data_IF_185601103388
#
_entry.id   IF_185601103388
#
_cell.length_a   1.000
_cell.length_b   1.000
_cell.length_c   1.000
_cell.angle_alpha   90.00
_cell.angle_beta   90.00
_cell.angle_gamma   90.00
#
_symmetry.space_group_name_H-M   'P 1'
#
loop_
_entity.id
_entity.type
_entity.pdbx_description
1 polymer ?
#
# COMPACT_ATOMS: atom_id res chain seq x y z
N UNK A 1 -15.89 29.57 -9.67
CA UNK A 1 -14.86 28.80 -9.01
C UNK A 1 -14.80 28.51 -7.58
N UNK A 2 -14.90 27.34 -6.60
CA UNK A 2 -14.32 27.15 -5.79
C UNK A 2 -14.50 26.22 -5.21
N UNK A 3 -12.78 25.70 -4.89
CA UNK A 3 -12.28 24.60 -4.62
C UNK A 3 -12.82 24.37 -3.15
N UNK A 4 -13.71 22.63 -2.88
CA UNK A 4 -14.05 22.24 -1.47
C UNK A 4 -13.76 22.75 -0.60
N UNK A 5 -14.53 23.76 0.02
CA UNK A 5 -15.01 24.23 1.66
C UNK A 5 -14.41 23.09 2.92
N UNK A 6 -14.68 21.80 2.49
CA UNK A 6 -14.46 20.77 3.33
C UNK A 6 -12.81 20.25 3.30
N UNK A 7 -12.00 20.54 2.56
CA UNK A 7 -10.54 20.67 2.76
C UNK A 7 -10.33 21.91 3.76
N UNK A 8 -10.13 23.33 3.69
CA UNK A 8 -9.81 24.28 4.52
C UNK A 8 -10.63 24.47 5.76
N UNK A 9 -11.61 23.66 6.15
CA UNK A 9 -12.66 23.42 7.47
C UNK A 9 -11.52 22.18 8.15
N UNK A 10 -11.22 21.45 7.73
CA UNK A 10 -10.65 20.19 8.13
C UNK A 10 -8.59 20.98 8.31
N UNK A 11 -8.52 21.46 7.33
CA UNK A 11 -6.97 21.96 7.75
C UNK A 11 -7.54 23.41 8.81
N UNK A 12 -7.81 24.25 9.04
CA UNK A 12 -8.08 25.11 10.34
C UNK A 12 -8.79 24.61 11.79
N UNK A 13 -9.25 23.64 11.44
CA UNK A 13 -9.51 21.98 12.54
C UNK A 13 -8.73 21.35 13.39
N UNK A 14 -7.56 20.76 12.51
CA UNK A 14 -6.50 20.89 12.91
C UNK A 14 -5.11 21.72 13.39
N UNK A 15 -5.38 22.99 13.01
CA UNK A 15 -4.66 23.37 14.38
C UNK A 15 -4.99 23.78 16.08
N UNK A 16 -6.30 23.49 16.20
CA UNK A 16 -7.13 23.97 17.51
C UNK A 16 -7.00 22.70 18.21
N UNK A 17 -7.25 21.86 17.38
CA UNK A 17 -7.48 20.35 18.50
C UNK A 17 -6.39 20.02 19.20
N UNK A 18 -6.94 19.59 20.72
CA UNK A 18 -6.21 19.22 21.83
C UNK A 18 -5.86 17.83 21.03
N UNK A 19 -3.87 17.35 21.48
CA UNK A 19 -3.75 15.90 21.02
C UNK A 19 -4.17 14.86 21.28
N UNK A 20 -5.35 14.36 21.87
CA UNK A 20 -6.21 13.50 22.43
C UNK A 20 -6.81 13.03 20.91
N UNK A 21 -7.79 14.34 20.65
CA UNK A 21 -8.53 14.40 19.35
C UNK A 21 -8.12 13.97 17.95
N UNK A 22 -7.01 14.60 17.73
CA UNK A 22 -5.66 14.60 16.86
C UNK A 22 -5.76 12.77 16.49
N UNK A 23 -5.44 12.22 18.02
CA UNK A 23 -4.82 10.64 18.37
C UNK A 23 -5.98 10.04 17.58
N UNK A 24 -7.58 10.43 18.25
CA UNK A 24 -9.06 9.53 17.82
C UNK A 24 -9.07 9.64 16.08
N UNK A 25 -8.72 10.65 15.86
CA UNK A 25 -9.01 11.23 14.45
C UNK A 25 -8.02 10.33 13.73
N UNK A 26 -6.68 9.82 13.66
CA UNK A 26 -5.73 8.98 12.78
C UNK A 26 -6.04 7.78 13.06
N UNK A 27 -6.36 7.46 13.96
CA UNK A 27 -6.98 6.34 13.91
C UNK A 27 -8.59 5.96 13.68
N UNK A 28 -9.26 5.86 13.36
CA UNK A 28 -10.12 6.35 12.62
C UNK A 28 -9.79 5.82 11.13
N UNK A 29 -10.36 4.15 11.02
CA UNK A 29 -9.76 3.58 9.35
C UNK A 29 -10.84 3.99 8.50
N UNK A 30 -11.95 4.76 8.92
CA UNK A 30 -12.98 5.77 7.97
C UNK A 30 -12.72 7.02 7.18
N UNK A 31 -11.83 7.38 7.77
CA UNK A 31 -11.12 8.69 7.04
C UNK A 31 -10.90 8.94 5.82
N UNK A 32 -11.27 9.08 4.75
CA UNK A 32 -10.85 9.37 3.54
C UNK A 32 -9.91 10.34 3.07
N UNK A 33 -8.58 10.25 4.17
CA UNK A 33 -7.36 10.69 3.66
C UNK A 33 -6.29 9.45 3.26
N UNK A 34 -5.36 10.26 2.61
CA UNK A 34 -4.33 9.35 2.12
C UNK A 34 -3.15 9.32 3.80
N UNK A 35 -2.34 8.19 3.59
CA UNK A 35 -1.22 8.21 5.11
C UNK A 35 -0.40 8.95 5.01
N UNK A 36 0.37 9.81 3.46
CA UNK A 36 1.29 10.85 3.84
C UNK A 36 0.25 12.33 4.42
N UNK A 37 -0.79 12.23 3.70
CA UNK A 37 -1.65 14.05 4.37
C UNK A 37 -1.87 13.46 5.61
N UNK A 38 -2.13 12.50 6.62
CA UNK A 38 -1.79 12.07 7.55
C UNK A 38 -0.50 12.82 8.51
N UNK A 39 0.55 12.13 7.64
CA UNK A 39 1.59 12.88 8.51
C UNK A 39 1.92 14.04 8.25
N UNK A 40 1.58 14.70 6.79
CA UNK A 40 1.47 16.32 7.05
C UNK A 40 0.80 16.84 7.96
N UNK A 41 -0.50 16.32 8.11
CA UNK A 41 -1.21 16.99 9.17
C UNK A 41 -0.67 17.19 10.68
N UNK A 42 0.11 16.07 10.91
CA UNK A 42 0.36 15.64 12.17
C UNK A 42 1.93 16.36 12.55
N UNK A 43 2.93 16.77 11.33
CA UNK A 43 4.25 17.67 11.30
C UNK A 43 3.30 19.37 11.52
N UNK A 44 2.70 19.48 10.48
CA UNK A 44 2.04 20.82 10.95
C UNK A 44 1.95 21.23 12.29
N UNK A 45 0.65 20.14 12.88
CA UNK A 45 0.41 20.45 14.20
C UNK A 45 1.58 20.72 14.98
N UNK A 46 2.63 19.50 15.13
CA UNK A 46 4.10 19.57 16.06
C UNK A 46 4.63 20.85 15.83
N UNK A 47 4.92 21.32 14.48
CA UNK A 47 5.34 22.96 14.82
C UNK A 47 4.65 23.95 15.05
N UNK A 48 3.60 23.98 14.75
CA UNK A 48 2.35 24.95 15.37
C UNK A 48 2.40 24.95 16.76
N UNK A 49 2.87 23.81 17.26
CA UNK A 49 3.13 23.86 19.04
C UNK A 49 4.39 24.23 19.37
N UNK A 50 5.34 24.22 17.96
CA UNK A 50 6.61 25.05 18.52
C UNK A 50 7.43 26.17 17.77
N UNK A 51 6.15 27.75 17.83
CA UNK A 51 6.66 28.63 17.34
C UNK A 51 8.08 29.06 16.63
N UNK A 52 8.94 28.43 17.61
CA UNK A 52 10.27 28.62 17.50
C UNK A 52 10.47 28.25 16.15
N UNK A 53 9.82 27.27 15.57
CA UNK A 53 10.63 25.77 14.66
C UNK A 53 10.35 26.52 13.34
N UNK A 54 10.91 26.65 12.71
CA UNK A 54 10.88 26.87 11.06
C UNK A 54 10.15 25.75 10.53
N UNK A 55 9.24 26.11 9.61
CA UNK A 55 9.05 25.23 8.20
C UNK A 55 9.98 24.24 7.62
N UNK A 56 11.03 24.61 7.37
CA UNK A 56 12.14 24.08 7.17
C UNK A 56 13.06 23.36 7.85
N UNK A 57 13.47 22.00 7.65
CA UNK A 57 13.79 20.62 8.49
C UNK A 57 15.42 21.18 8.53
N UNK A 58 15.35 21.79 7.41
CA UNK A 58 17.24 22.10 7.10
C UNK A 58 18.15 22.71 7.77
N UNK A 59 17.18 23.92 8.49
CA UNK A 59 17.69 24.80 9.29
C UNK A 59 17.66 24.62 11.06
N UNK A 60 17.02 23.39 11.35
CA UNK A 60 16.97 22.67 12.60
C UNK A 60 18.39 22.01 13.20
N UNK A 61 18.72 22.72 14.67
CA UNK A 61 19.52 22.44 15.70
C UNK A 61 19.15 21.16 15.78
N UNK A 62 19.83 20.17 16.79
CA UNK A 62 19.70 18.92 17.44
C UNK A 62 18.58 19.37 18.44
N UNK A 63 18.71 20.46 19.18
CA UNK A 63 17.81 20.95 20.07
C UNK A 63 16.53 20.66 19.53
N UNK A 64 15.80 21.52 18.30
CA UNK A 64 14.92 21.79 17.36
C UNK A 64 14.19 19.95 17.37
N UNK A 65 15.06 19.73 16.66
CA UNK A 65 14.74 18.17 16.63
C UNK A 65 14.07 17.53 17.63
N UNK A 66 15.09 17.74 18.68
CA UNK A 66 14.35 16.75 20.43
C UNK A 66 12.93 17.74 20.83
N UNK A 67 12.67 18.80 20.78
CA UNK A 67 11.25 19.73 21.00
C UNK A 67 10.33 18.91 19.97
N UNK A 68 10.42 18.60 18.52
CA UNK A 68 9.41 18.36 17.93
C UNK A 68 9.53 17.18 17.89
N UNK A 69 10.38 16.18 18.15
CA UNK A 69 10.26 14.74 18.73
C UNK A 69 9.65 14.31 19.70
N UNK A 70 9.83 14.88 21.15
CA UNK A 70 8.96 15.05 22.15
C UNK A 70 7.47 15.11 22.52
N UNK A 71 6.89 16.41 21.61
CA UNK A 71 5.79 16.88 21.21
C UNK A 71 5.24 15.71 20.11
N UNK A 72 5.66 15.06 19.27
CA UNK A 72 5.36 14.20 17.88
C UNK A 72 5.40 12.53 18.12
N UNK A 73 5.84 12.34 19.66
CA UNK A 73 6.69 10.86 19.53
C UNK A 73 5.35 9.81 19.81
N UNK A 74 4.23 10.65 20.45
CA UNK A 74 2.65 9.64 20.89
C UNK A 74 2.12 9.38 19.41
N UNK A 75 2.31 10.57 18.25
CA UNK A 75 1.47 10.31 16.90
C UNK A 75 2.12 9.12 16.05
N UNK A 76 3.37 9.39 16.43
CA UNK A 76 4.51 7.98 15.54
C UNK A 76 4.10 6.30 15.09
N UNK A 77 3.22 6.41 16.23
CA UNK A 77 2.65 4.21 16.47
C UNK A 77 1.56 4.40 15.14
N UNK A 78 0.92 5.51 15.17
CA UNK A 78 -0.31 5.74 14.38
C UNK A 78 -0.31 5.68 12.84
N UNK A 79 0.35 6.34 12.43
CA UNK A 79 0.90 7.01 11.19
C UNK A 79 1.61 5.60 10.63
N UNK A 80 0.76 5.22 9.42
CA UNK A 80 0.91 4.20 8.59
C UNK A 80 2.37 4.06 7.70
N UNK A 81 3.49 4.37 8.31
CA UNK A 81 4.49 4.83 7.57
C UNK A 81 4.99 3.78 6.10
N UNK A 82 4.48 2.67 6.07
CA UNK A 82 4.76 1.09 5.48
C UNK A 82 4.06 1.59 3.90
N UNK A 83 2.68 2.71 4.42
CA UNK A 83 1.89 2.39 2.86
C UNK A 83 2.12 3.47 1.85
N UNK A 84 3.22 4.18 2.65
CA UNK A 84 3.92 5.57 1.90
C UNK A 84 4.78 4.90 0.48
N UNK A 85 4.50 5.96 -0.31
CA UNK A 85 5.67 5.56 -1.69
C UNK A 85 6.77 5.62 -1.46
N UNK A 86 8.30 5.07 -1.84
CA UNK A 86 9.54 5.71 -1.52
C UNK A 86 10.01 7.19 -1.63
N UNK A 87 9.27 7.59 -2.83
CA UNK A 87 9.05 8.96 -3.16
C UNK A 87 8.90 9.98 -1.94
N UNK A 88 7.42 10.14 -1.44
CA UNK A 88 6.62 10.31 -0.04
C UNK A 88 7.95 10.21 0.98
N UNK A 89 8.27 8.80 1.25
CA UNK A 89 9.32 9.02 2.43
C UNK A 89 10.47 9.86 1.99
N UNK A 90 11.06 9.78 1.18
CA UNK A 90 12.07 10.21 0.92
C UNK A 90 11.86 11.97 0.85
N UNK A 91 10.72 12.49 0.11
CA UNK A 91 10.30 14.02 0.24
C UNK A 91 10.04 14.27 1.69
N UNK A 92 9.13 13.90 1.83
CA UNK A 92 8.14 14.22 3.23
C UNK A 92 8.33 14.39 4.85
N UNK A 93 9.04 12.42 4.86
CA UNK A 93 9.27 12.32 5.87
C UNK A 93 10.64 11.98 6.21
N UNK A 94 11.80 11.37 5.95
CA UNK A 94 13.11 11.83 5.63
C UNK A 94 13.86 13.10 6.18
N UNK A 95 13.33 14.40 5.85
CA UNK A 95 13.97 15.06 6.38
C UNK A 95 13.85 15.42 7.91
N UNK A 96 13.20 14.71 8.41
CA UNK A 96 12.58 14.68 9.64
C UNK A 96 12.76 13.16 10.17
N UNK A 97 13.43 12.37 9.66
CA UNK A 97 13.97 11.12 10.34
C UNK A 97 14.91 11.02 11.98
N UNK A 98 15.38 12.50 12.60
CA UNK A 98 15.91 12.37 13.75
C UNK A 98 14.85 12.23 14.86
N UNK A 99 13.42 12.83 14.28
CA UNK A 99 12.20 12.30 15.43
C UNK A 99 11.93 10.38 15.57
N UNK A 100 12.05 10.24 14.53
CA UNK A 100 11.53 9.03 14.02
C UNK A 100 12.58 7.57 15.04
N UNK A 101 11.83 6.86 15.88
CA UNK A 101 13.07 5.98 16.39
C UNK A 101 13.79 5.52 16.03
N UNK A 102 14.90 4.84 15.77
CA UNK A 102 16.29 4.45 15.39
C UNK A 102 15.79 3.10 14.66
N UNK A 103 15.39 2.19 15.23
CA UNK A 103 14.70 1.24 15.09
C UNK A 103 13.77 0.70 13.53
N UNK A 104 12.27 1.69 14.04
CA UNK A 104 11.38 2.39 13.08
C UNK A 104 12.27 2.75 11.52
N UNK A 105 12.71 3.66 11.83
CA UNK A 105 13.50 4.34 10.71
C UNK A 105 14.57 3.12 9.82
N UNK A 106 15.25 2.42 10.47
CA UNK A 106 15.91 1.45 9.86
C UNK A 106 15.18 0.39 8.87
N UNK A 107 13.76 -0.13 9.79
CA UNK A 107 13.12 -1.15 9.10
C UNK A 107 12.34 -0.23 7.78
N UNK A 108 12.09 0.94 8.18
CA UNK A 108 11.12 1.58 6.96
C UNK A 108 12.54 1.81 5.54
N UNK A 109 13.57 2.00 5.92
CA UNK A 109 14.96 2.21 4.51
C UNK A 109 15.11 0.72 4.33
N UNK A 110 14.48 -0.28 4.96
CA UNK A 110 15.23 -1.17 4.22
C UNK A 110 13.45 -1.94 3.61
N UNK A 111 12.53 -2.03 4.43
CA UNK A 111 11.49 -2.36 3.38
C UNK A 111 11.60 -1.20 1.87
N UNK A 112 11.51 0.09 2.03
CA UNK A 112 12.09 1.08 0.55
C UNK A 112 12.45 0.30 -0.19
N UNK A 113 13.77 0.16 0.15
CA UNK A 113 15.02 -0.42 -0.45
C UNK A 113 14.39 -1.73 -1.16
N UNK A 114 13.69 -2.85 -0.60
CA UNK A 114 13.31 -3.99 -0.98
C UNK A 114 12.05 -3.46 -1.93
N UNK A 115 11.42 -2.82 -1.74
CA UNK A 115 10.23 -2.76 -2.63
C UNK A 115 10.89 -2.12 -3.55
N UNK A 116 12.05 -0.88 -4.09
CA UNK A 116 12.10 -0.87 -5.40
C UNK A 116 12.97 -1.43 -5.95
N UNK A 117 13.85 -2.29 -4.82
CA UNK A 117 14.81 -3.66 -5.37
C UNK A 117 14.23 -4.28 -6.25
N UNK A 118 12.61 -5.02 -6.03
CA UNK A 118 11.71 -5.59 -6.59
C UNK A 118 10.97 -5.24 -7.22
N UNK A 119 10.61 -3.61 -7.49
CA UNK A 119 10.22 -2.82 -8.43
C UNK A 119 11.02 -2.83 -9.89
N UNK A 120 12.81 -2.91 -9.32
CA UNK A 120 13.73 -2.99 -10.61
C UNK A 120 13.90 -4.05 -11.11
N UNK A 121 13.67 -5.28 -10.08
CA UNK A 121 13.83 -6.51 -10.95
C UNK A 121 12.38 -6.90 -11.45
N UNK A 122 11.87 -6.39 -10.60
CA UNK A 122 10.32 -6.37 -11.91
C UNK A 122 10.18 -5.69 -13.33
N UNK A 123 11.00 -4.53 -13.09
CA UNK A 123 11.09 -3.46 -14.61
C UNK A 123 12.34 -3.96 -15.59
N UNK A 124 13.30 -5.03 -15.07
CA UNK A 124 14.21 -5.50 -15.76
C UNK A 124 13.29 -6.76 -16.10
N UNK A 125 12.33 -7.51 -15.75
CA UNK A 125 11.40 -8.30 -16.09
C UNK A 125 10.14 -7.95 -16.87
N UNK A 126 10.51 -6.28 -17.35
CA UNK A 126 9.13 -5.44 -17.91
C UNK A 126 9.61 -6.40 -19.71
N UNK A 127 10.47 -6.90 -20.19
CA UNK A 127 10.30 -7.36 -21.29
C UNK A 127 9.51 -8.91 -21.14
N UNK A 128 8.82 -9.28 -20.38
CA UNK A 128 7.24 -9.84 -20.56
C UNK A 128 6.46 -9.17 -20.99
N UNK A 129 6.58 -9.40 -21.74
CA UNK A 129 5.55 -8.96 -23.26
C UNK A 129 4.27 -8.85 -22.83
N UNK A 130 4.01 -7.41 -22.38
CA UNK A 130 2.75 -7.03 -21.38
C UNK A 130 1.58 -7.13 -22.01
N UNK A 131 1.39 -7.36 -23.50
CA UNK A 131 0.12 -7.59 -24.18
C UNK A 131 -0.71 -8.62 -23.98
N UNK A 132 -0.71 -9.44 -22.94
CA UNK A 132 -0.90 -11.08 -23.33
C UNK A 132 -2.47 -10.88 -21.78
N UNK A 133 -2.32 -10.50 -20.68
CA UNK A 133 -2.97 -10.43 -19.32
C UNK A 133 -4.33 -9.96 -19.61
N UNK A 134 -4.65 -10.82 -19.88
CA UNK A 134 -6.84 -9.84 -19.95
C UNK A 134 -7.10 -10.14 -18.51
N UNK A 135 -6.68 -10.83 -17.60
CA UNK A 135 -7.48 -10.39 -16.05
C UNK A 135 -7.82 -9.38 -15.43
N UNK A 136 -8.81 -9.59 -15.00
CA UNK A 136 -9.18 -8.14 -14.22
C UNK A 136 -8.78 -8.65 -12.51
N UNK A 137 -8.35 -9.50 -12.18
CA UNK A 137 -7.63 -10.12 -10.94
C UNK A 137 -6.60 -10.45 -11.19
N UNK A 138 -5.51 -10.55 -12.11
CA UNK A 138 -4.13 -11.07 -11.95
C UNK A 138 -3.33 -9.84 -12.61
N UNK A 139 -2.28 -8.89 -12.02
CA UNK A 139 -2.13 -8.24 -12.38
C UNK A 139 -0.49 -9.03 -12.74
N UNK A 140 0.53 -7.76 -13.59
CA UNK A 140 1.74 -8.26 -13.83
C UNK A 140 2.59 -8.53 -12.71
N UNK A 141 2.00 -8.11 -11.38
CA UNK A 141 2.95 -8.55 -10.12
C UNK A 141 2.90 -9.82 -9.86
N UNK A 142 1.52 -9.78 -10.10
CA UNK A 142 1.11 -11.64 -9.90
C UNK A 142 1.81 -12.55 -10.59
N UNK A 143 1.60 -12.36 -12.09
CA UNK A 143 2.32 -12.97 -13.00
C UNK A 143 3.66 -13.04 -12.55
N UNK A 144 4.22 -12.31 -12.20
CA UNK A 144 6.30 -12.21 -12.00
C UNK A 144 6.17 -12.99 -10.09
N UNK A 145 5.36 -13.42 -9.38
CA UNK A 145 5.17 -14.25 -8.39
C UNK A 145 4.84 -15.38 -8.94
N UNK A 146 3.74 -15.48 -9.49
CA UNK A 146 3.30 -17.13 -9.82
C UNK A 146 4.45 -17.76 -10.81
N UNK A 147 4.98 -17.15 -12.32
CA UNK A 147 6.30 -17.54 -12.67
C UNK A 147 7.39 -18.24 -11.62
N UNK A 148 7.45 -17.35 -10.33
CA UNK A 148 8.84 -18.00 -9.76
C UNK A 148 7.91 -19.24 -8.93
N UNK A 149 7.10 -19.17 -8.42
CA UNK A 149 6.44 -20.18 -7.80
C UNK A 149 6.95 -21.45 -8.86
N UNK A 150 6.07 -21.37 -9.89
CA UNK A 150 6.39 -22.57 -10.76
C UNK A 150 8.22 -22.68 -10.66
N UNK A 151 8.61 -22.16 -11.73
CA UNK A 151 10.33 -22.39 -10.94
C UNK A 151 10.52 -22.86 -9.61
N UNK A 152 10.07 -22.64 -8.98
CA UNK A 152 10.50 -23.21 -7.48
C UNK A 152 11.63 -22.46 -7.18
N UNK A 153 11.96 -20.61 -7.30
CA UNK A 153 13.01 -19.96 -6.75
C UNK A 153 12.51 -19.26 -6.05
N UNK A 154 13.68 -19.36 -4.97
CA UNK A 154 13.69 -18.26 -4.09
C UNK A 154 13.88 -16.70 -4.32
N UNK A 155 13.86 -16.01 -3.13
CA UNK A 155 13.47 -14.54 -3.35
C UNK A 155 14.76 -13.92 -4.17
N UNK A 156 15.90 -14.30 -3.71
CA UNK A 156 17.73 -13.69 -4.71
C UNK A 156 17.48 -14.43 -5.90
N UNK A 157 16.64 -15.30 -6.30
CA UNK A 157 16.93 -16.36 -7.77
C UNK A 157 16.25 -15.59 -8.69
N UNK A 158 16.91 -15.37 -9.87
CA UNK A 158 16.28 -14.62 -10.87
C UNK A 158 15.78 -15.86 -11.85
N UNK A 159 14.52 -14.88 -12.63
CA UNK A 159 13.27 -16.00 -13.27
C UNK A 159 13.95 -16.04 -14.46
N UNK A 160 14.15 -17.73 -14.92
CA UNK A 160 14.82 -17.87 -16.65
C UNK A 160 14.26 -18.41 -17.60
N UNK A 161 12.76 -18.50 -17.19
CA UNK A 161 11.64 -18.99 -17.81
C UNK A 161 10.70 -17.55 -18.56
N UNK A 162 10.25 -17.04 -19.56
CA UNK A 162 8.84 -16.17 -19.71
C UNK A 162 7.94 -16.67 -20.07
N UNK A 163 7.27 -17.27 -18.86
CA UNK A 163 5.96 -17.70 -19.16
C UNK A 163 4.96 -16.18 -20.10
N UNK A 164 4.41 -17.27 -20.70
CA UNK A 164 3.07 -16.35 -21.83
C UNK A 164 1.97 -16.49 -20.95
N UNK A 165 1.05 -15.70 -19.76
CA UNK A 165 -0.06 -15.71 -19.54
C UNK A 165 -1.20 -15.77 -20.02
N UNK A 166 -2.15 -16.19 -20.63
CA UNK A 166 -3.29 -16.65 -21.28
C UNK A 166 -4.58 -16.40 -20.48
N UNK A 167 -5.54 -15.73 -20.50
CA UNK A 167 -6.90 -15.90 -19.36
C UNK A 167 -7.82 -17.00 -20.49
N UNK A 168 -8.02 -18.13 -19.85
CA UNK A 168 -8.97 -19.00 -20.25
C UNK A 168 -10.87 -18.67 -20.11
N UNK A 169 -10.70 -18.50 -18.76
CA UNK A 169 -11.96 -18.70 -18.08
C UNK A 169 -11.83 -17.57 -16.86
N UNK A 170 -12.71 -16.70 -17.14
CA UNK A 170 -13.01 -15.74 -16.23
C UNK A 170 -14.53 -15.37 -15.68
N UNK A 171 -14.63 -16.08 -14.25
CA UNK A 171 -16.31 -15.97 -13.73
C UNK A 171 -17.38 -14.50 -14.15
N UNK A 172 -16.71 -13.31 -14.06
CA UNK A 172 -17.40 -12.63 -14.63
C UNK A 172 -18.28 -12.23 -16.16
N UNK A 173 -17.15 -13.13 -16.89
CA UNK A 173 -17.06 -13.27 -18.42
C UNK A 173 -18.28 -14.31 -18.96
N UNK A 174 -17.56 -15.37 -18.19
CA UNK A 174 -17.86 -16.98 -18.54
C UNK A 174 -18.75 -17.59 -18.19
N UNK A 175 -18.95 -17.55 -16.93
CA UNK A 175 -20.22 -17.57 -15.69
C UNK A 175 -19.05 -18.67 -14.64
N UNK A 176 -19.41 -19.03 -13.54
CA UNK A 176 -19.38 -19.72 -12.51
C UNK A 176 -19.89 -21.12 -12.03
N UNK A 177 -20.52 -21.32 -13.27
CA UNK A 177 -21.32 -23.00 -12.92
C UNK A 177 -19.65 -23.96 -13.10
N UNK A 178 -20.23 -25.37 -12.04
CA UNK A 178 -19.07 -26.44 -12.35
C UNK A 178 -19.21 -26.74 -13.72
N UNK A 179 -20.45 -27.07 -14.21
CA UNK A 179 -20.36 -27.35 -15.79
C UNK A 179 -19.47 -26.63 -16.85
N UNK A 180 -19.77 -24.85 -16.23
CA UNK A 180 -19.03 -24.53 -16.94
C UNK A 180 -17.34 -24.70 -17.50
N UNK A 181 -17.15 -24.42 -15.87
CA UNK A 181 -15.75 -24.59 -16.10
C UNK A 181 -15.26 -25.94 -16.42
N UNK A 182 -15.69 -27.10 -16.22
CA UNK A 182 -15.17 -28.41 -16.92
C UNK A 182 -15.89 -28.20 -18.38
N UNK A 183 -16.52 -27.75 -18.99
CA UNK A 183 -16.64 -27.53 -20.36
C UNK A 183 -15.54 -26.47 -21.10
N UNK A 184 -14.83 -25.55 -20.14
CA UNK A 184 -13.31 -24.81 -20.75
C UNK A 184 -12.20 -25.32 -20.35
N UNK A 185 -12.19 -25.81 -19.04
CA UNK A 185 -11.02 -25.95 -18.88
C UNK A 185 -10.69 -27.22 -18.45
N UNK A 186 -11.20 -27.74 -19.30
CA UNK A 186 -10.86 -29.74 -18.66
C UNK A 186 -10.02 -30.35 -20.28
N UNK A 187 -9.39 -30.41 -20.10
CA UNK A 187 -7.94 -31.61 -20.79
C UNK A 187 -6.86 -30.17 -21.29
N UNK A 188 -6.82 -28.54 -20.50
CA UNK A 188 -6.00 -28.06 -20.66
C UNK A 188 -4.94 -28.45 -19.40
N UNK A 189 -3.99 -28.71 -20.41
CA UNK A 189 -2.34 -28.83 -19.75
C UNK A 189 -2.20 -27.45 -19.22
N UNK A 190 -0.87 -27.47 -17.77
CA UNK A 190 -0.74 -26.26 -17.52
C UNK A 190 -1.00 -25.11 -16.92
N UNK A 191 -2.36 -25.79 -16.14
CA UNK A 191 -3.31 -24.84 -16.19
C UNK A 191 -3.43 -24.09 -14.88
N UNK A 192 -3.64 -22.77 -14.24
CA UNK A 192 -3.41 -22.33 -12.76
C UNK A 192 -4.65 -21.64 -12.48
N UNK A 193 -5.24 -22.31 -11.50
CA UNK A 193 -6.91 -21.68 -11.29
C UNK A 193 -6.51 -20.87 -10.03
N UNK A 194 -6.92 -19.08 -10.23
CA UNK A 194 -6.90 -18.34 -8.89
C UNK A 194 -8.50 -18.22 -8.36
N UNK A 195 -8.42 -18.09 -7.38
CA UNK A 195 -9.83 -17.95 -6.67
C UNK A 195 -9.98 -16.91 -5.69
N UNK A 196 -10.24 -15.70 -5.84
CA UNK A 196 -10.49 -14.92 -4.82
C UNK A 196 -12.04 -14.49 -4.21
N UNK A 197 -11.26 -15.40 -2.83
CA UNK A 197 -12.46 -14.96 -1.59
C UNK A 197 -12.39 -13.43 -1.26
N UNK A 198 -13.54 -13.17 -1.54
CA UNK A 198 -13.96 -12.03 -0.67
C UNK A 198 -14.68 -11.94 0.63
N UNK A 199 -14.34 -11.69 2.00
CA UNK A 199 -15.04 -11.61 3.19
C UNK A 199 -15.56 -10.63 3.34
N UNK A 200 -16.41 -10.28 2.86
CA UNK A 200 -17.34 -9.03 4.35
C UNK A 200 -17.24 -9.21 5.73
N UNK A 201 -16.85 -8.36 6.15
CA UNK A 201 -17.21 -8.42 7.71
C UNK A 201 -18.77 -7.61 7.85
N UNK A 202 -20.07 -8.30 7.44
CA UNK A 202 -21.34 -8.18 8.45
C UNK A 202 -21.02 -8.56 9.86
N UNK A 203 -21.65 -7.05 10.96
CA UNK A 203 -21.55 -7.34 12.07
C UNK A 203 -22.77 -8.69 12.70
N UNK A 204 -22.58 -9.23 13.52
CA UNK A 204 -23.23 -10.08 14.36
C UNK A 204 -24.91 -10.72 13.48
N UNK A 205 -24.42 -11.43 12.73
CA UNK A 205 -26.23 -12.24 12.87
C UNK A 205 -26.40 -12.78 11.29
N UNK A 206 -25.98 -14.21 10.87
CA UNK A 206 -26.22 -14.87 9.82
C UNK A 206 -26.43 -13.86 8.55
N UNK A 207 -25.13 -14.50 7.48
CA UNK A 207 -25.65 -15.50 6.61
C UNK A 207 -24.54 -15.36 5.87
N UNK A 208 -23.29 -16.22 5.49
CA UNK A 208 -22.23 -16.01 4.71
C UNK A 208 -22.19 -16.36 3.00
N UNK A 209 -22.43 -14.94 2.59
CA UNK A 209 -22.23 -15.08 1.47
C UNK A 209 -21.07 -14.94 0.52
N UNK A 210 -19.90 -16.33 0.29
CA UNK A 210 -18.88 -16.04 -0.20
C UNK A 210 -18.85 -15.55 -1.99
N UNK A 211 -18.80 -14.51 -2.31
CA UNK A 211 -18.42 -13.75 -3.85
C UNK A 211 -17.14 -14.41 -4.09
N UNK A 212 -17.23 -15.56 -4.86
CA UNK A 212 -16.40 -16.60 -5.52
C UNK A 212 -15.27 -15.63 -6.96
N UNK A 213 -14.61 -15.35 -7.03
CA UNK A 213 -14.45 -14.84 -8.20
C UNK A 213 -13.34 -15.69 -8.80
N UNK A 214 -13.72 -16.94 -10.12
CA UNK A 214 -12.03 -17.18 -10.46
C UNK A 214 -11.78 -16.83 -11.83
N UNK A 215 -10.56 -16.62 -11.35
CA UNK A 215 -9.81 -16.78 -12.74
C UNK A 215 -8.64 -17.48 -13.11
N UNK A 216 -8.94 -18.60 -14.33
CA UNK A 216 -7.88 -19.17 -14.81
C UNK A 216 -7.24 -19.14 -15.47
N UNK A 217 -5.91 -19.05 -15.54
CA UNK A 217 -4.80 -18.20 -16.49
C UNK A 217 -4.00 -19.11 -16.88
N UNK A 218 -3.76 -19.32 -18.03
CA UNK A 218 -2.46 -20.54 -18.58
C UNK A 218 -0.72 -19.60 -18.34
#
# INVERSE_FOLDING_TARGET
MSKEPEKVLIQLILLHFQKKCLISLIQNDNIQMDDIQIWEHVLKWGIAQNPELSLDPSSYSKDDFNVLKDTLQQFIPFIKFYNLTPKEFIDKVYPYKKIIPKELREELIKNFIYRQNNKSKLMITKEINSKSIYSRIITIQHVGLISRWIDKLGITDNIRNLYEFKLILRGSRDGFSPKKFHEICNNKSDTITIIIVMKFLEDINQLYGNLLQVTVIL
#
